data_IF_087717307282
#
_entry.id   IF_087717307282
#
_cell.length_a   1.000
_cell.length_b   1.000
_cell.length_c   1.000
_cell.angle_alpha   90.00
_cell.angle_beta   90.00
_cell.angle_gamma   90.00
#
_symmetry.space_group_name_H-M   'P 1'
#
loop_
_entity.id
_entity.type
_entity.pdbx_description
1 polymer ?
#
# COMPACT_ATOMS: atom_id res chain seq x y z
N UNK A 1 67.31 -75.28 -16.23
CA UNK A 1 66.65 -74.42 -17.14
C UNK A 1 65.49 -74.09 -16.97
N UNK A 2 65.07 -72.87 -16.23
CA UNK A 2 63.49 -72.43 -15.49
C UNK A 2 63.00 -71.67 -16.98
N UNK A 3 61.64 -71.67 -17.58
CA UNK A 3 61.23 -70.76 -18.07
C UNK A 3 59.94 -70.10 -16.75
N UNK A 4 60.56 -68.63 -17.11
CA UNK A 4 60.24 -67.33 -16.46
C UNK A 4 58.59 -67.22 -17.56
N UNK A 5 57.46 -67.12 -16.86
CA UNK A 5 55.90 -66.70 -17.17
C UNK A 5 55.42 -65.37 -17.00
N UNK A 6 56.04 -64.49 -17.69
CA UNK A 6 55.47 -63.08 -17.28
C UNK A 6 54.61 -62.34 -18.74
N UNK A 7 53.24 -62.00 -18.34
CA UNK A 7 52.44 -61.70 -19.74
C UNK A 7 51.30 -61.91 -19.13
N UNK A 8 50.81 -61.06 -17.86
CA UNK A 8 49.18 -60.33 -17.61
C UNK A 8 48.75 -59.27 -16.40
N UNK A 9 49.65 -58.49 -16.14
CA UNK A 9 49.88 -57.69 -15.31
C UNK A 9 50.10 -56.01 -15.90
N UNK A 10 50.27 -56.18 -17.07
CA UNK A 10 50.04 -54.79 -17.98
C UNK A 10 49.11 -54.10 -18.40
N UNK A 11 47.54 -55.39 -18.34
CA UNK A 11 46.36 -54.26 -19.17
C UNK A 11 45.54 -54.15 -17.65
N UNK A 12 45.54 -54.63 -16.40
CA UNK A 12 45.15 -54.16 -15.35
C UNK A 12 44.87 -52.87 -14.84
N UNK A 13 45.80 -51.98 -14.92
CA UNK A 13 46.38 -50.98 -14.98
C UNK A 13 45.59 -49.41 -15.68
N UNK A 14 45.43 -50.04 -16.30
CA UNK A 14 45.12 -48.79 -18.28
C UNK A 14 43.53 -48.65 -17.57
N UNK A 15 43.02 -49.78 -17.08
CA UNK A 15 41.48 -48.99 -17.05
C UNK A 15 40.88 -48.74 -16.15
N UNK A 16 42.14 -48.69 -14.68
CA UNK A 16 41.72 -48.03 -13.15
C UNK A 16 41.89 -46.57 -13.66
N UNK A 17 42.90 -46.09 -14.72
CA UNK A 17 43.03 -44.45 -14.31
C UNK A 17 42.05 -43.94 -15.42
N UNK A 18 41.23 -44.81 -16.24
CA UNK A 18 40.15 -43.97 -17.24
C UNK A 18 39.28 -43.77 -16.00
N UNK A 19 38.72 -44.39 -15.70
CA UNK A 19 37.38 -44.51 -14.75
C UNK A 19 37.90 -43.87 -13.65
N UNK A 20 38.88 -43.41 -13.36
CA UNK A 20 39.37 -42.25 -12.12
C UNK A 20 39.07 -40.76 -12.71
N UNK A 21 39.44 -41.04 -14.41
CA UNK A 21 39.24 -39.48 -14.59
C UNK A 21 37.51 -39.14 -15.42
N UNK A 22 37.06 -39.76 -15.22
CA UNK A 22 35.38 -39.68 -15.60
C UNK A 22 34.63 -39.03 -14.30
N UNK A 23 34.87 -39.61 -13.27
CA UNK A 23 34.62 -38.87 -11.73
C UNK A 23 34.34 -37.63 -11.64
N UNK A 24 35.81 -36.85 -11.74
CA UNK A 24 35.95 -35.73 -11.56
C UNK A 24 35.22 -34.21 -12.02
N UNK A 25 34.50 -34.78 -12.89
CA UNK A 25 33.98 -33.97 -14.00
C UNK A 25 31.95 -33.50 -13.55
N UNK A 26 32.07 -34.12 -12.81
CA UNK A 26 30.21 -34.46 -11.56
C UNK A 26 30.20 -33.38 -10.41
N UNK A 27 31.02 -32.02 -10.56
CA UNK A 27 31.18 -31.35 -9.33
C UNK A 27 31.43 -29.95 -9.96
N UNK A 28 30.53 -29.02 -11.04
CA UNK A 28 30.21 -27.90 -10.60
C UNK A 28 28.78 -27.72 -11.35
N UNK A 29 27.86 -28.18 -10.59
CA UNK A 29 26.44 -27.37 -10.78
C UNK A 29 25.83 -27.18 -9.60
N UNK A 30 26.98 -26.54 -8.52
CA UNK A 30 26.28 -25.80 -7.46
C UNK A 30 26.08 -24.41 -7.61
N UNK A 31 25.25 -23.97 -8.99
CA UNK A 31 24.11 -23.16 -8.83
C UNK A 31 23.27 -23.42 -7.86
N UNK A 32 23.97 -22.27 -6.48
CA UNK A 32 23.02 -22.00 -5.68
C UNK A 32 21.76 -22.09 -5.61
N UNK A 33 20.69 -23.08 -5.36
CA UNK A 33 19.54 -22.67 -5.53
C UNK A 33 19.32 -21.50 -4.30
N UNK A 34 19.72 -20.62 -4.23
CA UNK A 34 19.72 -19.46 -3.53
C UNK A 34 17.88 -19.76 -3.64
N UNK A 35 17.16 -19.52 -2.54
CA UNK A 35 15.53 -20.05 -2.39
C UNK A 35 15.12 -18.93 -3.55
N UNK A 36 14.25 -19.33 -4.76
CA UNK A 36 13.89 -18.05 -5.72
C UNK A 36 12.78 -17.75 -4.54
N UNK A 37 12.20 -18.41 -3.36
CA UNK A 37 11.37 -16.95 -3.03
C UNK A 37 11.66 -15.95 -2.48
N UNK A 38 10.45 -14.87 -2.37
CA UNK A 38 10.28 -13.73 -2.09
C UNK A 38 10.48 -13.87 -0.40
N UNK A 39 11.90 -13.38 0.01
CA UNK A 39 11.04 -12.83 2.11
C UNK A 39 10.10 -12.01 1.99
N UNK A 40 9.41 -12.42 2.82
CA UNK A 40 8.26 -11.85 2.93
C UNK A 40 8.21 -11.01 4.31
N UNK A 41 7.94 -10.34 4.66
CA UNK A 41 8.02 -9.35 6.03
C UNK A 41 6.20 -8.61 6.06
N UNK A 42 5.15 -9.12 7.01
CA UNK A 42 3.76 -7.96 7.42
C UNK A 42 3.71 -8.48 8.39
N UNK A 43 2.56 -7.44 9.06
CA UNK A 43 2.72 -7.00 10.15
C UNK A 43 0.92 -6.08 9.88
N UNK A 44 0.73 -5.41 11.34
CA UNK A 44 -0.51 -4.39 11.04
C UNK A 44 0.03 -3.05 11.10
N UNK A 45 -0.87 -2.13 10.44
CA UNK A 45 -0.36 -0.52 10.67
C UNK A 45 -1.94 0.03 10.44
N UNK A 46 -2.02 1.10 10.59
CA UNK A 46 -3.07 2.17 10.26
C UNK A 46 -4.24 1.42 10.36
N UNK A 47 -4.49 0.70 11.28
CA UNK A 47 -5.83 -0.10 11.45
C UNK A 47 -6.20 -1.23 10.35
N UNK A 48 -4.92 -1.36 9.68
CA UNK A 48 -4.96 -2.39 8.84
C UNK A 48 -3.96 -3.33 8.73
N UNK A 49 -3.43 -3.79 7.43
CA UNK A 49 -1.92 -4.89 7.76
C UNK A 49 -1.58 -4.42 5.95
N UNK A 50 0.03 -4.81 6.65
CA UNK A 50 1.08 -4.24 5.58
C UNK A 50 1.34 -5.74 4.95
N UNK A 51 2.22 -5.63 3.80
CA UNK A 51 2.74 -7.21 3.25
C UNK A 51 4.10 -6.47 2.25
N UNK A 52 5.37 -6.38 2.30
CA UNK A 52 6.58 -6.48 1.61
C UNK A 52 7.25 -7.34 1.48
N UNK A 53 6.96 -8.13 0.41
CA UNK A 53 7.50 -9.27 -0.69
C UNK A 53 8.75 -8.75 -1.60
N UNK A 54 10.02 -9.32 -1.10
CA UNK A 54 11.50 -8.90 -1.63
C UNK A 54 12.61 -9.97 -2.08
N UNK A 55 12.42 -10.06 -3.33
CA UNK A 55 13.43 -10.99 -4.31
C UNK A 55 15.01 -10.58 -3.98
N UNK A 56 15.56 -11.77 -3.92
CA UNK A 56 17.16 -11.93 -3.85
C UNK A 56 17.50 -10.64 -2.30
N UNK A 57 17.04 -10.97 -1.46
CA UNK A 57 17.38 -10.34 0.01
C UNK A 57 17.33 -11.84 0.97
N UNK A 58 18.72 -11.72 1.87
CA UNK A 58 19.12 -12.94 2.42
C UNK A 58 18.24 -13.12 3.73
N UNK A 59 17.88 -13.65 4.22
CA UNK A 59 16.72 -13.98 5.35
C UNK A 59 16.90 -13.87 6.49
N UNK A 60 18.23 -13.33 6.75
CA UNK A 60 18.81 -12.92 7.76
C UNK A 60 19.07 -11.51 7.79
N UNK A 61 18.69 -10.71 6.79
CA UNK A 61 18.34 -9.68 7.00
C UNK A 61 16.68 -9.23 6.90
N UNK A 62 16.04 -9.99 7.76
CA UNK A 62 14.77 -9.98 7.78
C UNK A 62 14.79 -9.31 9.03
N UNK A 63 15.30 -9.14 10.11
CA UNK A 63 15.18 -8.21 11.50
C UNK A 63 15.23 -7.11 11.34
N UNK A 64 16.18 -6.65 10.59
CA UNK A 64 16.61 -5.51 10.46
C UNK A 64 15.63 -4.57 9.43
N UNK A 65 15.47 -5.82 8.50
CA UNK A 65 14.45 -4.46 7.57
C UNK A 65 13.12 -4.61 7.81
N UNK A 66 12.90 -5.44 8.89
CA UNK A 66 10.91 -5.15 9.59
C UNK A 66 11.46 -3.70 10.69
N UNK A 67 12.20 -4.14 11.04
CA UNK A 67 12.56 -3.00 11.91
C UNK A 67 12.55 -1.28 11.55
N UNK A 68 13.34 -1.59 10.34
CA UNK A 68 13.22 -0.24 9.85
C UNK A 68 11.62 0.04 9.07
N UNK A 69 11.41 -1.00 8.45
CA UNK A 69 9.90 -0.95 8.14
C UNK A 69 8.70 -0.50 8.82
N UNK A 70 8.71 -1.17 10.00
CA UNK A 70 7.84 -0.84 11.26
C UNK A 70 8.21 0.41 11.78
N UNK A 71 9.37 0.81 11.66
CA UNK A 71 9.86 2.12 12.33
C UNK A 71 9.13 3.45 11.44
N UNK A 72 9.70 3.37 10.03
CA UNK A 72 8.84 4.49 9.11
C UNK A 72 7.12 4.10 8.88
N UNK A 73 6.87 2.99 9.31
CA UNK A 73 5.17 2.78 9.07
C UNK A 73 4.64 3.72 10.55
N UNK A 74 5.42 3.91 11.46
CA UNK A 74 5.04 4.11 12.87
C UNK A 74 5.13 5.75 13.19
N UNK A 75 6.34 6.61 11.82
CA UNK A 75 6.59 7.14 11.62
C UNK A 75 5.30 7.96 11.09
N UNK A 76 4.99 7.46 10.03
CA UNK A 76 3.56 7.83 8.68
C UNK A 76 2.34 7.78 9.41
N UNK A 77 2.37 7.04 10.42
CA UNK A 77 1.00 6.59 11.14
C UNK A 77 1.06 8.29 12.27
N UNK A 78 2.38 8.43 12.80
CA UNK A 78 2.20 9.80 13.93
C UNK A 78 1.88 11.17 12.97
N UNK A 79 2.21 11.00 11.50
CA UNK A 79 2.09 12.49 10.59
C UNK A 79 0.50 12.26 10.33
N UNK A 80 -0.14 11.11 9.82
CA UNK A 80 -1.27 11.02 9.38
C UNK A 80 -2.63 10.94 9.59
N UNK A 81 -2.42 10.11 11.01
CA UNK A 81 -3.84 9.43 11.92
C UNK A 81 -4.45 10.27 12.40
N UNK A 82 -5.72 10.17 12.07
CA UNK A 82 -6.63 10.80 12.92
C UNK A 82 -7.12 9.66 13.81
N UNK A 83 -7.25 8.95 14.43
CA UNK A 83 -7.10 8.09 15.91
C UNK A 83 -6.10 8.11 16.55
N UNK A 84 -5.23 8.79 16.29
CA UNK A 84 -3.68 9.46 17.53
C UNK A 84 -4.16 11.14 17.44
N UNK A 85 -4.54 11.21 19.02
CA UNK A 85 -4.77 12.70 19.80
C UNK A 85 -3.34 13.58 19.01
N UNK A 86 -2.45 12.81 19.17
CA UNK A 86 -0.88 13.52 19.68
C UNK A 86 -0.34 13.33 18.35
N UNK A 87 -0.98 12.91 17.06
CA UNK A 87 -0.37 13.04 15.64
C UNK A 87 -0.36 14.42 14.96
N UNK A 88 0.47 14.71 13.92
CA UNK A 88 0.78 16.21 13.14
C UNK A 88 -0.68 16.22 12.87
N UNK A 89 -1.12 15.87 12.32
CA UNK A 89 -2.53 15.94 11.13
C UNK A 89 -4.04 16.03 12.67
N UNK A 90 -3.96 15.65 13.86
CA UNK A 90 -5.03 15.58 14.95
C UNK A 90 -4.87 16.83 15.66
N UNK A 91 -3.92 17.26 15.82
CA UNK A 91 -3.15 18.61 16.32
C UNK A 91 -3.38 19.98 15.42
N UNK A 92 -2.98 19.71 14.58
CA UNK A 92 -3.60 20.86 13.25
C UNK A 92 -5.18 20.48 13.29
N UNK A 93 -6.08 19.38 13.50
CA UNK A 93 -7.37 19.42 13.26
C UNK A 93 -7.89 20.26 15.06
N UNK A 94 -6.65 19.93 15.92
CA UNK A 94 -6.89 20.69 17.38
C UNK A 94 -7.22 22.09 17.48
N UNK A 95 -6.06 22.83 16.61
CA UNK A 95 -5.63 23.61 16.41
C UNK A 95 -7.35 25.13 16.01
N UNK A 96 -7.46 25.75 16.50
CA UNK A 96 -8.64 26.43 16.37
C UNK A 96 -8.06 27.76 15.94
N UNK A 97 -6.72 28.20 15.71
CA UNK A 97 -6.63 29.72 14.97
C UNK A 97 -6.22 29.63 13.52
N UNK A 98 -5.71 30.27 13.16
CA UNK A 98 -5.56 30.60 11.27
C UNK A 98 -4.09 30.80 11.08
N UNK A 99 -3.34 30.14 12.12
CA UNK A 99 -1.79 30.49 11.64
C UNK A 99 -1.16 29.06 10.83
N UNK A 100 -0.14 29.45 9.99
CA UNK A 100 0.52 28.47 9.39
C UNK A 100 0.80 27.10 10.36
N UNK A 101 0.82 25.82 10.57
CA UNK A 101 1.46 25.32 11.44
C UNK A 101 2.23 24.11 10.49
N UNK A 102 3.03 23.55 11.47
CA UNK A 102 4.60 23.14 10.46
C UNK A 102 4.19 21.82 10.58
N UNK A 103 4.33 21.19 8.96
CA UNK A 103 4.42 19.95 8.76
C UNK A 103 5.36 19.20 7.58
N UNK A 104 5.34 18.06 7.73
CA UNK A 104 6.59 17.24 6.45
C UNK A 104 6.65 17.13 5.38
N UNK A 105 7.37 17.39 4.89
CA UNK A 105 7.50 17.41 3.03
C UNK A 105 6.76 16.38 2.93
N UNK A 106 6.85 15.27 3.53
CA UNK A 106 5.53 14.66 2.44
C UNK A 106 4.72 14.32 3.04
N UNK A 107 3.97 15.05 3.99
CA UNK A 107 2.49 15.44 4.14
C UNK A 107 2.27 16.53 3.59
N UNK A 108 2.93 17.33 3.16
CA UNK A 108 2.92 18.86 2.50
C UNK A 108 2.07 17.98 0.81
N UNK A 109 3.38 16.87 0.41
CA UNK A 109 2.82 16.64 -1.51
C UNK A 109 1.80 15.80 -1.12
N UNK A 110 1.87 15.30 -0.21
CA UNK A 110 0.27 14.06 0.14
C UNK A 110 -1.04 15.14 -0.04
N UNK A 111 -1.10 16.33 0.47
CA UNK A 111 -2.39 17.19 0.85
C UNK A 111 -1.95 18.05 -0.64
N UNK A 112 -0.95 18.29 -1.38
CA UNK A 112 -0.57 18.99 -2.27
C UNK A 112 -1.58 18.40 -3.60
N UNK A 113 -1.39 17.12 -3.73
CA UNK A 113 -1.86 15.86 -4.37
C UNK A 113 -3.13 15.59 -4.44
N UNK A 114 -3.88 15.97 -3.01
CA UNK A 114 -5.12 15.56 -3.07
C UNK A 114 -5.76 16.69 -3.37
N UNK A 115 -5.72 17.93 -2.94
CA UNK A 115 -6.21 19.65 -3.16
C UNK A 115 -6.62 19.20 -4.74
N UNK A 116 -4.99 18.96 -5.26
CA UNK A 116 -5.07 18.89 -7.46
C UNK A 116 -6.07 17.75 -7.55
N UNK A 117 -5.99 16.63 -7.12
CA UNK A 117 -7.04 15.73 -7.63
C UNK A 117 -8.72 16.22 -7.28
N UNK A 118 -8.64 16.77 -6.03
CA UNK A 118 -10.03 17.07 -5.90
C UNK A 118 -10.64 18.39 -6.83
N UNK A 119 -9.76 18.99 -7.00
CA UNK A 119 -9.89 20.33 -8.18
C UNK A 119 -10.66 19.67 -9.31
N UNK A 120 -9.60 18.62 -9.65
CA UNK A 120 -9.78 17.98 -11.02
C UNK A 120 -11.02 16.62 -10.90
N UNK A 121 -11.61 16.37 -10.14
CA UNK A 121 -12.69 15.86 -9.51
C UNK A 121 -13.89 16.95 -9.48
N UNK A 122 -13.79 17.85 -9.44
CA UNK A 122 -15.26 18.75 -9.38
C UNK A 122 -15.23 18.51 -7.64
N UNK A 123 -14.72 18.32 -6.64
CA UNK A 123 -15.11 18.01 -5.02
C UNK A 123 -15.27 16.75 -4.97
N UNK A 124 -15.08 15.64 -5.60
CA UNK A 124 -16.14 14.48 -5.39
C UNK A 124 -14.77 13.48 -4.62
N UNK A 125 -13.41 14.25 -4.77
CA UNK A 125 -12.47 13.58 -3.83
C UNK A 125 -11.93 15.33 -2.86
N UNK A 126 -12.37 15.01 -1.89
CA UNK A 126 -12.37 16.34 -0.89
C UNK A 126 -11.93 15.40 0.42
N UNK A 127 -10.92 16.25 1.21
CA UNK A 127 -9.82 15.50 2.28
C UNK A 127 -10.16 16.47 3.32
N UNK A 128 -11.52 17.42 3.46
CA UNK A 128 -12.34 18.24 4.36
C UNK A 128 -13.21 17.89 4.66
N UNK A 129 -13.46 16.63 4.63
CA UNK A 129 -15.05 16.04 4.68
C UNK A 129 -14.87 15.10 6.20
N UNK A 130 -13.70 15.31 7.02
CA UNK A 130 -13.75 14.97 8.33
C UNK A 130 -15.17 15.03 9.70
N UNK A 131 -15.76 16.38 9.14
CA UNK A 131 -16.86 16.84 10.14
C UNK A 131 -17.86 15.73 9.55
N UNK A 132 -18.24 15.60 8.67
CA UNK A 132 -19.20 14.57 8.22
C UNK A 132 -18.74 12.99 8.25
N UNK A 133 -17.50 12.50 8.20
CA UNK A 133 -17.05 11.19 8.51
C UNK A 133 -17.40 11.31 10.06
N UNK A 134 -17.18 12.31 10.77
CA UNK A 134 -17.38 12.06 12.09
C UNK A 134 -18.61 11.81 12.80
N UNK A 135 -19.84 12.49 12.05
CA UNK A 135 -21.30 12.81 12.62
C UNK A 135 -21.87 11.04 12.43
N UNK A 136 -20.66 10.77 10.73
CA UNK A 136 -21.66 9.38 10.22
C UNK A 136 -20.83 8.32 11.19
N UNK A 137 -19.95 8.35 12.55
CA UNK A 137 -19.19 7.38 13.27
C UNK A 137 -18.23 6.44 12.67
N UNK A 138 -17.56 6.68 10.99
CA UNK A 138 -16.89 6.43 10.44
C UNK A 138 -15.10 6.81 10.60
N UNK A 139 -15.10 7.93 11.39
CA UNK A 139 -13.98 8.70 11.57
C UNK A 139 -13.59 8.47 13.66
N UNK A 140 -12.73 9.24 14.57
CA UNK A 140 -12.44 8.31 16.03
C UNK A 140 -13.34 8.80 16.71
N UNK A 141 -14.09 10.07 16.37
CA UNK A 141 -15.74 9.89 17.30
C UNK A 141 -16.41 8.44 17.67
N UNK A 142 -17.13 9.16 18.70
CA UNK A 142 -17.98 8.03 19.13
C UNK A 142 -18.96 7.57 17.86
N UNK A 143 -19.61 6.22 17.86
CA UNK A 143 -20.36 5.46 16.87
C UNK A 143 -21.84 6.48 17.31
N UNK A 144 -22.45 7.24 16.28
CA UNK A 144 -23.64 7.60 16.70
C UNK A 144 -24.71 6.84 16.63
N UNK A 145 -26.02 6.78 18.29
CA UNK A 145 -26.75 5.90 18.12
C UNK A 145 -27.83 5.97 17.42
N UNK A 146 -28.08 6.99 16.87
CA UNK A 146 -28.99 7.50 16.09
C UNK A 146 -28.52 8.28 14.35
N UNK A 147 -29.51 7.93 13.39
CA UNK A 147 -28.76 8.56 12.11
C UNK A 147 -28.63 10.36 12.47
N UNK A 148 -28.20 10.96 11.67
CA UNK A 148 -28.06 12.32 12.02
C UNK A 148 -28.67 13.00 11.14
N UNK A 149 -29.49 13.95 11.84
CA UNK A 149 -30.85 14.81 11.55
C UNK A 149 -30.21 15.71 10.34
N UNK A 150 -30.57 16.30 9.21
CA UNK A 150 -30.40 17.05 7.95
C UNK A 150 -29.96 18.40 8.37
N UNK A 151 -30.61 19.25 10.07
CA UNK A 151 -29.60 19.97 10.20
C UNK A 151 -28.37 20.01 11.09
N UNK A 152 -27.72 19.26 11.44
CA UNK A 152 -26.72 18.12 12.07
C UNK A 152 -25.75 18.15 10.40
N UNK A 153 -26.58 17.69 9.55
CA UNK A 153 -25.38 16.98 8.17
C UNK A 153 -25.09 18.42 7.66
N UNK A 154 -26.27 19.72 7.22
CA UNK A 154 -26.33 20.86 7.16
C UNK A 154 -25.19 21.92 7.83
N UNK A 155 -25.36 21.73 9.20
CA UNK A 155 -24.08 22.29 10.26
C UNK A 155 -22.84 22.00 9.48
N UNK A 156 -22.39 20.33 9.91
CA UNK A 156 -21.04 19.96 9.31
C UNK A 156 -20.80 20.19 7.77
N UNK A 157 -21.53 20.58 6.89
CA UNK A 157 -21.22 20.92 5.19
C UNK A 157 -20.76 22.26 5.42
N UNK A 158 -20.97 23.31 6.81
CA UNK A 158 -19.91 24.43 6.70
C UNK A 158 -19.12 24.45 6.96
N UNK A 159 -18.36 23.58 7.20
CA UNK A 159 -17.07 23.49 7.74
C UNK A 159 -16.04 22.60 6.95
N UNK A 160 -16.70 22.17 5.79
CA UNK A 160 -16.20 21.54 4.49
C UNK A 160 -16.17 22.80 3.65
N UNK A 161 -14.40 22.12 2.39
CA UNK A 161 -14.37 22.82 1.60
C UNK A 161 -12.69 23.25 1.22
N UNK A 162 -12.27 22.52 0.01
CA UNK A 162 -10.88 22.57 -0.30
C UNK A 162 -10.03 24.01 -0.36
N UNK A 163 -10.92 25.15 -0.63
CA UNK A 163 -10.51 26.28 -0.86
C UNK A 163 -9.94 26.77 0.29
N UNK A 164 -10.16 26.28 1.71
CA UNK A 164 -10.48 26.64 2.91
C UNK A 164 -8.90 26.23 3.39
N UNK A 165 -8.22 25.30 2.99
CA UNK A 165 -7.01 24.33 3.07
C UNK A 165 -5.92 25.19 2.41
N UNK A 166 -4.71 25.15 2.64
CA UNK A 166 -3.55 25.55 1.64
C UNK A 166 -1.89 25.20 2.16
N UNK A 167 -1.19 24.77 1.50
CA UNK A 167 -0.27 24.02 1.72
C UNK A 167 0.99 25.38 1.47
N UNK A 168 1.84 25.66 2.37
CA UNK A 168 2.57 27.11 1.98
C UNK A 168 3.85 26.67 2.07
N UNK A 169 4.77 26.66 1.12
CA UNK A 169 6.43 26.40 1.22
C UNK A 169 7.50 27.34 1.48
N UNK A 170 8.34 27.53 2.30
CA UNK A 170 8.96 28.12 2.66
C UNK A 170 10.27 27.59 2.88
N UNK A 171 11.82 28.76 2.86
CA UNK A 171 12.88 28.25 3.04
C UNK A 171 13.16 27.25 4.19
N UNK A 172 12.33 27.53 5.64
CA UNK A 172 12.88 26.79 7.02
C UNK A 172 11.65 25.85 6.63
N UNK A 173 10.72 25.03 5.67
CA UNK A 173 10.00 24.15 5.84
C UNK A 173 8.48 24.06 5.41
N UNK A 174 7.67 23.18 5.89
CA UNK A 174 6.27 23.30 4.93
C UNK A 174 5.34 23.57 6.05
N UNK A 175 4.33 24.31 5.78
CA UNK A 175 3.42 24.28 6.73
C UNK A 175 1.80 24.27 6.02
N UNK A 176 0.71 23.67 6.98
CA UNK A 176 -0.45 23.67 6.43
C UNK A 176 -1.09 25.11 7.29
N UNK A 177 -2.16 25.48 6.20
CA UNK A 177 -3.10 26.93 6.81
C UNK A 177 -4.15 26.63 6.96
N UNK A 178 -5.22 26.87 7.61
CA UNK A 178 -6.48 26.58 7.16
C UNK A 178 -7.18 28.00 8.01
N UNK A 179 -8.59 28.70 7.11
CA UNK A 179 -9.07 29.91 7.30
C UNK A 179 -10.09 29.62 8.33
N UNK A 180 -10.74 28.71 8.00
CA UNK A 180 -11.89 27.85 8.97
C UNK A 180 -11.43 27.48 10.16
N UNK A 181 -11.40 27.70 11.63
CA UNK A 181 -10.84 27.31 13.17
C UNK A 181 -11.85 25.39 12.99
N UNK A 182 -12.91 25.34 12.78
CA UNK A 182 -13.46 24.07 12.78
C UNK A 182 -13.23 23.30 12.03
N UNK A 183 -12.59 23.37 10.55
CA UNK A 183 -12.25 22.65 9.79
C UNK A 183 -11.73 21.31 10.40
N UNK A 184 -11.94 19.55 9.69
CA UNK A 184 -11.32 18.82 9.69
C UNK A 184 -10.82 18.33 9.10
N UNK A 185 -9.62 17.81 8.51
CA UNK A 185 -9.03 17.33 8.10
C UNK A 185 -8.54 15.91 7.95
N UNK A 186 -8.90 15.03 7.20
CA UNK A 186 -9.26 12.98 6.97
C UNK A 186 -8.03 12.91 5.47
N UNK A 187 -6.87 12.29 6.23
CA UNK A 187 -6.41 11.81 5.10
C UNK A 187 -6.08 10.16 4.95
N UNK A 188 -7.74 10.16 5.15
CA UNK A 188 -7.65 8.11 5.28
C UNK A 188 -7.54 7.82 4.01
N UNK A 189 -7.87 8.92 3.25
CA UNK A 189 -8.26 8.26 1.72
C UNK A 189 -6.71 7.89 0.69
N UNK A 190 -5.86 8.84 1.48
CA UNK A 190 -4.48 8.50 0.78
C UNK A 190 -3.35 8.07 1.66
N UNK A 191 -3.58 8.14 3.07
CA UNK A 191 -2.68 7.84 4.45
C UNK A 191 -1.89 6.42 3.61
N UNK A 192 -2.80 5.21 3.11
CA UNK A 192 -1.96 3.69 2.85
C UNK A 192 -1.27 4.28 1.67
N UNK A 193 -1.92 4.85 0.93
CA UNK A 193 -0.95 5.01 -0.57
C UNK A 193 0.32 5.78 -0.20
N UNK A 194 0.62 6.94 0.62
CA UNK A 194 2.06 7.52 1.84
C UNK A 194 2.29 6.69 1.77
N UNK A 195 2.32 6.09 3.08
CA UNK A 195 3.01 4.88 3.43
C UNK A 195 3.90 3.98 2.35
N UNK A 196 2.69 3.30 1.56
CA UNK A 196 3.12 2.39 0.66
C UNK A 196 4.44 3.18 -0.27
N UNK A 197 4.48 4.62 -0.92
CA UNK A 197 5.35 5.18 -1.33
C UNK A 197 6.33 5.33 -0.38
N UNK A 198 6.45 5.44 0.52
CA UNK A 198 7.59 5.53 1.62
C UNK A 198 8.07 4.12 1.57
N UNK A 199 7.60 2.90 2.29
CA UNK A 199 8.20 1.85 2.17
C UNK A 199 8.73 1.36 0.51
N UNK A 200 8.34 1.87 -0.31
CA UNK A 200 8.81 1.81 -1.56
C UNK A 200 10.19 2.38 -1.83
N UNK A 201 10.02 3.65 -1.40
CA UNK A 201 11.67 4.32 -1.59
C UNK A 201 12.73 3.76 -0.24
N UNK A 202 12.21 3.32 0.85
CA UNK A 202 13.30 2.78 2.19
C UNK A 202 14.02 1.80 1.47
N UNK A 203 12.66 0.56 1.05
CA UNK A 203 13.42 -0.83 0.27
C UNK A 203 14.31 -0.45 -0.84
N UNK A 204 14.14 0.85 -1.93
CA UNK A 204 15.12 0.84 -3.09
C UNK A 204 16.10 1.50 -1.99
N UNK A 205 16.33 2.31 -1.20
CA UNK A 205 17.53 2.69 -0.29
C UNK A 205 18.35 1.63 0.07
N UNK A 206 17.47 0.66 0.90
CA UNK A 206 18.16 -0.39 0.84
C UNK A 206 18.77 -1.83 -0.51
N UNK A 207 18.77 -1.12 -1.39
CA UNK A 207 19.41 -2.01 -2.64
C UNK A 207 18.86 -2.55 -3.40
N UNK A 208 17.46 -2.75 -2.92
CA UNK A 208 16.46 -3.79 -3.31
C UNK A 208 15.63 -3.18 -4.68
N UNK A 209 15.87 -4.07 -5.69
CA UNK A 209 14.64 -3.51 -6.65
C UNK A 209 14.14 -4.66 -7.62
N UNK A 210 13.90 -5.24 -6.44
CA UNK A 210 12.74 -6.70 -6.95
C UNK A 210 11.42 -6.93 -5.98
N UNK A 211 10.70 -6.32 -5.23
CA UNK A 211 9.49 -5.70 -4.79
C UNK A 211 8.51 -6.02 -5.07
N UNK A 212 7.69 -6.21 -4.10
CA UNK A 212 5.80 -6.05 -3.58
C UNK A 212 5.90 -5.43 -2.45
N UNK A 213 5.38 -4.06 -2.43
CA UNK A 213 4.88 -3.71 -1.19
C UNK A 213 3.38 -3.50 -1.01
N UNK A 214 3.22 -3.76 0.02
CA UNK A 214 1.22 -3.26 -0.40
C UNK A 214 1.00 -2.96 1.40
N UNK A 215 0.04 -1.57 1.55
CA UNK A 215 -0.81 -0.89 2.82
C UNK A 215 -1.97 -1.22 2.85
N UNK A 216 -2.63 -1.80 3.74
CA UNK A 216 -4.44 -1.95 3.20
C UNK A 216 -4.52 -2.45 1.47
N UNK A 217 -5.21 -1.65 0.90
CA UNK A 217 -5.60 -1.20 -0.40
C UNK A 217 -5.13 -0.90 -1.38
N UNK A 218 -3.45 -0.17 -0.82
CA UNK A 218 -2.42 0.34 -1.74
C UNK A 218 -0.83 -0.65 -1.98
N UNK A 219 -0.53 -0.53 -3.05
CA UNK A 219 0.10 -1.55 -3.62
C UNK A 219 1.05 -0.96 -4.53
N UNK A 220 2.50 -0.91 -4.45
CA UNK A 220 3.79 -0.91 -5.49
C UNK A 220 4.37 -2.05 -5.48
N UNK A 221 4.81 -1.84 -7.07
CA UNK A 221 5.59 -2.85 -7.15
C UNK A 221 6.65 -2.24 -8.13
N UNK A 222 7.89 -3.30 -7.71
CA UNK A 222 9.54 -3.07 -8.93
C UNK A 222 9.82 -4.25 -9.45
N UNK A 223 10.19 -4.35 -10.52
CA UNK A 223 11.58 -6.02 -11.02
C UNK A 223 10.67 -6.80 -11.25
N UNK A 224 10.82 -7.83 -11.36
CA UNK A 224 10.10 -9.06 -10.74
C UNK A 224 10.03 -10.40 -9.88
N UNK A 225 9.04 -11.11 -9.90
CA UNK A 225 8.92 -11.99 -9.03
C UNK A 225 9.56 -12.89 -9.38
N UNK A 226 10.01 -13.99 -8.30
CA UNK A 226 10.49 -15.00 -7.97
C UNK A 226 10.34 -16.51 -9.39
N UNK A 227 9.22 -15.81 -10.39
CA UNK A 227 9.17 -16.62 -11.67
C UNK A 227 9.74 -15.90 -12.60
N UNK A 228 10.70 -14.66 -12.34
CA UNK A 228 11.18 -14.06 -13.60
C UNK A 228 9.89 -12.94 -14.50
N UNK A 229 8.69 -13.11 -13.76
CA UNK A 229 7.52 -12.66 -14.11
C UNK A 229 7.60 -10.97 -13.58
N UNK A 230 6.92 -9.85 -14.77
CA UNK A 230 6.33 -8.94 -13.71
C UNK A 230 5.62 -8.80 -13.00
N UNK A 231 6.03 -8.21 -11.23
CA UNK A 231 4.68 -8.59 -10.34
C UNK A 231 3.22 -8.36 -10.36
N UNK A 232 2.28 -9.12 -9.90
CA UNK A 232 0.83 -9.12 -10.66
C UNK A 232 0.26 -9.28 -9.51
N UNK A 233 -0.68 -7.98 -9.47
CA UNK A 233 -1.74 -7.65 -8.85
C UNK A 233 -2.95 -7.97 -9.20
N UNK A 234 -3.69 -8.69 -8.58
CA UNK A 234 -4.65 -9.07 -9.04
C UNK A 234 -5.98 -8.25 -8.04
N UNK A 235 -7.03 -7.72 -9.10
CA UNK A 235 -7.83 -6.69 -8.71
C UNK A 235 -9.01 -7.45 -8.55
N UNK A 236 -9.36 -7.72 -6.86
CA UNK A 236 -11.21 -8.26 -7.22
C UNK A 236 -11.83 -7.43 -7.32
N UNK A 237 -12.80 -7.79 -8.45
CA UNK A 237 -14.17 -6.81 -9.02
C UNK A 237 -15.32 -8.18 -8.47
N UNK A 238 -16.29 -7.71 -7.40
CA UNK A 238 -17.19 -7.96 -7.20
C UNK A 238 -18.05 -8.06 -7.61
N UNK A 239 -18.73 -8.56 -8.62
CA UNK A 239 -20.10 -9.02 -9.76
C UNK A 239 -21.41 -9.43 -8.59
N UNK A 240 -22.23 -8.56 -8.40
CA UNK A 240 -23.14 -8.89 -7.74
C UNK A 240 -24.17 -10.01 -7.97
N UNK A 241 -23.85 -10.84 -6.91
CA UNK A 241 -24.45 -12.09 -7.51
C UNK A 241 -25.65 -12.28 -7.52
N UNK A 242 -26.26 -11.98 -8.46
CA UNK A 242 -28.00 -12.14 -8.82
C UNK A 242 -27.71 -12.93 -10.36
N UNK A 243 -28.33 -13.96 -9.80
CA UNK A 243 -28.82 -15.10 -10.65
C UNK A 243 -28.44 -15.51 -11.96
N UNK A 244 -27.77 -17.15 -11.96
CA UNK A 244 -28.40 -17.99 -13.14
C UNK A 244 -27.08 -18.15 -14.33
N UNK A 245 -26.47 -19.43 -14.34
CA UNK A 245 -26.17 -19.74 -15.81
C UNK A 245 -25.25 -18.93 -16.56
N UNK A 246 -23.90 -19.34 -16.58
CA UNK A 246 -22.85 -19.83 -17.23
C UNK A 246 -21.22 -19.38 -16.56
N UNK A 247 -19.91 -20.39 -16.80
CA UNK A 247 -18.97 -20.05 -16.53
C UNK A 247 -18.61 -18.74 -16.42
N UNK A 248 -18.02 -18.26 -15.20
CA UNK A 248 -17.62 -16.56 -14.99
C UNK A 248 -16.59 -16.88 -15.32
N UNK A 249 -16.43 -15.57 -16.13
CA UNK A 249 -15.54 -15.20 -16.71
C UNK A 249 -14.88 -14.15 -15.58
N UNK A 250 -14.16 -14.57 -14.48
CA UNK A 250 -13.87 -13.86 -13.72
C UNK A 250 -12.44 -12.66 -14.34
N UNK A 251 -12.74 -11.25 -14.86
CA UNK A 251 -12.10 -10.42 -15.67
C UNK A 251 -10.54 -9.84 -14.35
N UNK A 252 -9.76 -11.14 -14.28
CA UNK A 252 -8.51 -10.88 -13.33
C UNK A 252 -8.17 -10.00 -14.16
N UNK A 253 -8.01 -8.46 -14.09
CA UNK A 253 -7.59 -7.47 -14.74
C UNK A 253 -6.11 -7.31 -14.19
N UNK A 254 -5.07 -8.04 -14.37
CA UNK A 254 -3.93 -7.66 -13.70
C UNK A 254 -2.94 -6.36 -14.51
N UNK A 255 -2.38 -5.83 -13.35
CA UNK A 255 -1.46 -5.04 -13.72
C UNK A 255 0.08 -5.38 -13.52
N UNK A 256 0.62 -6.31 -14.55
CA UNK A 256 2.16 -6.37 -15.19
C UNK A 256 2.90 -5.07 -15.37
N UNK A 257 3.74 -4.40 -14.76
CA UNK A 257 4.35 -3.50 -15.65
C UNK A 257 5.91 -3.57 -14.14
N UNK A 258 6.83 -3.07 -15.02
CA UNK A 258 8.08 -2.69 -14.06
C UNK A 258 8.19 -2.25 -12.96
N UNK A 259 7.06 -0.87 -13.24
CA UNK A 259 6.69 -0.39 -11.80
C UNK A 259 4.91 -0.48 -11.86
N UNK A 260 4.55 -1.08 -11.09
CA UNK A 260 2.71 -0.61 -10.68
C UNK A 260 2.55 0.13 -9.69
N UNK A 261 2.11 1.03 -9.66
CA UNK A 261 1.76 1.40 -8.36
C UNK A 261 0.11 1.62 -8.50
N UNK A 262 -0.59 0.88 -7.73
CA UNK A 262 -1.97 0.76 -7.28
C UNK A 262 -2.51 1.16 -6.08
N UNK A 263 -2.89 2.10 -6.24
CA UNK A 263 -3.47 3.08 -5.27
C UNK A 263 -4.84 2.19 -5.47
N UNK A 264 -5.34 1.48 -4.59
CA UNK A 264 -7.20 1.25 -4.44
C UNK A 264 -7.57 2.64 -3.38
N UNK A 265 -8.19 3.37 -4.71
CA UNK A 265 -8.69 4.84 -3.46
C UNK A 265 -10.00 3.59 -2.96
N UNK A 266 -10.02 3.79 -1.62
CA UNK A 266 -11.43 3.40 -1.23
C UNK A 266 -12.39 4.37 -1.30
N UNK A 267 -13.09 4.41 -2.30
CA UNK A 267 -13.89 4.99 -2.48
C UNK A 267 -15.20 4.97 -1.83
N UNK A 268 -14.77 5.14 -0.52
CA UNK A 268 -15.79 5.28 0.45
C UNK A 268 -16.02 7.08 0.73
N UNK A 269 -14.94 7.55 0.00
CA UNK A 269 -15.48 9.16 -0.24
C UNK A 269 -16.27 9.49 -1.32
N UNK A 270 -16.11 8.94 -2.47
CA UNK A 270 -16.71 9.31 -4.03
C UNK A 270 -18.32 8.89 -4.32
N UNK A 271 -18.63 7.56 -3.57
CA UNK A 271 -20.24 7.07 -3.54
C UNK A 271 -20.79 7.29 -2.44
N UNK A 272 -19.79 7.97 -1.26
CA UNK A 272 -21.55 8.21 0.05
C UNK A 272 -21.39 9.44 -0.21
N UNK A 273 -20.49 10.36 -0.39
CA UNK A 273 -20.68 11.53 -0.35
C UNK A 273 -21.96 12.02 -1.63
N UNK A 274 -22.28 11.14 -2.69
CA UNK A 274 -23.69 11.03 -3.54
C UNK A 274 -24.80 10.90 -2.94
N UNK A 275 -24.24 10.27 -1.99
CA UNK A 275 -25.91 9.45 -1.47
C UNK A 275 -26.04 9.74 -0.27
N UNK A 276 -25.26 10.21 0.58
CA UNK A 276 -25.23 11.09 1.83
C UNK A 276 -25.38 12.59 1.39
N UNK A 277 -25.92 13.12 0.17
CA UNK A 277 -26.17 14.30 0.34
C UNK A 277 -27.60 14.44 -0.19
N UNK A 278 -28.17 13.11 -0.81
CA UNK A 278 -29.23 13.13 -1.48
C UNK A 278 -30.41 11.80 -1.38
N UNK A 279 -30.20 11.16 -0.15
CA UNK A 279 -31.31 10.38 0.34
C UNK A 279 -31.22 9.77 1.37
N UNK A 280 -32.40 9.93 2.34
CA UNK A 280 -33.18 8.92 3.57
C UNK A 280 -32.47 7.70 3.09
N UNK A 281 -31.89 7.11 4.14
CA UNK A 281 -32.20 5.38 4.38
C UNK A 281 -33.13 4.78 4.47
N UNK A 282 -33.96 4.56 3.31
CA UNK A 282 -35.37 4.04 3.53
C UNK A 282 -35.13 2.41 4.89
N UNK A 283 -36.00 2.54 5.54
CA UNK A 283 -36.26 1.37 6.68
C UNK A 283 -36.79 0.51 5.92
N UNK A 284 -36.57 -0.42 5.48
CA UNK A 284 -37.01 -1.54 5.59
C UNK A 284 -36.05 -1.96 3.96
N UNK A 285 -35.28 -3.55 4.02
CA UNK A 285 -34.45 -4.68 3.01
C UNK A 285 -33.08 -4.60 2.96
N UNK A 286 -32.23 -5.55 3.51
CA UNK A 286 -30.25 -5.24 3.38
C UNK A 286 -30.33 -5.06 2.08
N UNK A 287 -30.10 -3.81 2.16
CA UNK A 287 -29.04 -3.64 0.10
C UNK A 287 -27.76 -3.59 1.03
N UNK A 288 -26.78 -4.42 -0.04
CA UNK A 288 -25.83 -4.46 0.07
C UNK A 288 -25.14 -3.49 -0.36
N UNK A 289 -24.22 -2.22 0.52
CA UNK A 289 -24.05 -1.14 0.35
C UNK A 289 -22.25 -1.54 0.03
N UNK A 290 -22.03 -1.31 -1.07
CA UNK A 290 -20.89 -1.27 -1.59
C UNK A 290 -20.87 -0.25 -3.09
N UNK A 291 -19.14 0.80 -2.50
CA UNK A 291 -18.85 1.53 -3.57
C UNK A 291 -18.24 1.29 -4.40
N UNK A 292 -17.82 1.69 -5.74
CA UNK A 292 -17.13 1.04 -6.88
C UNK A 292 -15.71 2.34 -6.63
N UNK A 293 -14.92 0.92 -6.83
CA UNK A 293 -13.47 1.03 -6.94
C UNK A 293 -12.63 1.69 -7.97
N UNK A 294 -11.71 2.97 -7.61
CA UNK A 294 -11.09 3.74 -8.64
C UNK A 294 -9.77 3.06 -8.20
N UNK A 295 -9.10 2.38 -9.73
CA UNK A 295 -7.95 2.12 -9.87
C UNK A 295 -7.16 3.25 -10.50
N UNK A 296 -6.33 3.57 -9.91
CA UNK A 296 -5.27 4.85 -10.30
C UNK A 296 -3.84 3.71 -10.86
N UNK A 297 -3.50 4.42 -12.20
CA UNK A 297 -2.11 3.59 -12.38
C UNK A 297 -1.30 4.87 -12.84
N UNK A 298 0.14 5.10 -12.30
CA UNK A 298 0.64 6.26 -12.94
C UNK A 298 1.16 5.93 -14.62
N UNK A 299 0.93 7.18 -15.13
CA UNK A 299 1.26 6.93 -16.62
C UNK A 299 2.99 6.57 -17.10
#
# INVERSE_FOLDING_TARGET
>A
MFHFKRSSLSLALSLAGVIAGVTLLSSCDNVTNSSKDALVIDGKTMGTFYRVSLLGVDKSREPELRKQIEAQLAEDDHEMSTYKEDSVLSRFNQYLGTAPQPISAGMADAIVTSLRIGQKTGGEMDITVGPLVNLWGFGPQKQPTKTPTDEQIAAARQEIGLQHLKVIQQSDGQYLQKDMPNMYVDLSTVGEGYATDHLARLIEANGISNYLVSVGGAVVSRGHNPKGNPWQVAIQSRLTKTMKCRPLWIYKAWVSAPRAVIATIMSWTVSAFRTLSTRRPAIQSPISWFPPRLLLLPR
#
